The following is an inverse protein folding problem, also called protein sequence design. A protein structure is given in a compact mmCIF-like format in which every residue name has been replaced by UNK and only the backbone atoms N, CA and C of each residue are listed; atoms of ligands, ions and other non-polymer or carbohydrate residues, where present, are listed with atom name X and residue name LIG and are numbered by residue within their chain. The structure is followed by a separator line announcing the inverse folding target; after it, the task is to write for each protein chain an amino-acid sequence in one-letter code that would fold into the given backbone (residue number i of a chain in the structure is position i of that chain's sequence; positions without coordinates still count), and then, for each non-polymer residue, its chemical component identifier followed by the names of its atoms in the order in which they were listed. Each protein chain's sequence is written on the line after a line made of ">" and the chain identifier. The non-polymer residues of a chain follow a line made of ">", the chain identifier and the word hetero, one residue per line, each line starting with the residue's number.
data_IF_272295934053
#
_entry.id   IF_272295934053
#
_cell.length_a   1.000
_cell.length_b   1.000
_cell.length_c   1.000
_cell.angle_alpha   90.00
_cell.angle_beta   90.00
_cell.angle_gamma   90.00
#
_symmetry.space_group_name_H-M   'P 1'
#
loop_
_entity.id
_entity.type
_entity.pdbx_description
1 polymer ?
#
# COMPACT_ATOMS: atom_id res chain seq x y z
N UNK A 1 18.80 -28.05 17.96
CA UNK A 1 20.40 -28.43 17.34
C UNK A 1 19.93 -28.85 15.87
N UNK A 2 19.77 -28.23 15.08
CA UNK A 2 19.93 -28.34 13.54
C UNK A 2 19.77 -27.38 12.75
N UNK A 3 21.47 -27.59 12.22
CA UNK A 3 21.52 -26.73 10.97
C UNK A 3 20.97 -27.05 9.67
N UNK A 4 20.80 -25.59 9.04
CA UNK A 4 20.55 -25.79 7.55
C UNK A 4 21.66 -25.86 6.58
N UNK A 5 21.38 -27.59 6.39
CA UNK A 5 22.65 -27.92 5.09
C UNK A 5 23.00 -27.03 4.01
N UNK A 6 24.10 -27.05 3.23
CA UNK A 6 24.59 -25.95 2.57
C UNK A 6 24.16 -26.38 1.15
N UNK A 7 24.13 -25.41 0.03
CA UNK A 7 22.95 -25.46 -0.88
C UNK A 7 23.95 -26.90 -2.15
N UNK A 8 24.12 -28.17 -1.67
CA UNK A 8 24.06 -29.09 -2.38
C UNK A 8 23.47 -30.09 -2.14
N UNK A 9 22.69 -30.39 -1.37
CA UNK A 9 22.05 -31.49 -0.50
C UNK A 9 20.37 -31.67 -0.54
N UNK A 10 19.57 -30.43 -1.54
CA UNK A 10 18.81 -30.69 -0.97
C UNK A 10 17.90 -31.56 -2.63
N UNK A 11 17.01 -32.34 -1.70
CA UNK A 11 16.35 -33.67 -2.70
C UNK A 11 15.51 -33.13 -3.91
N UNK A 12 16.09 -33.80 -4.92
CA UNK A 12 14.93 -32.72 -6.01
C UNK A 12 13.96 -32.72 -5.98
N UNK A 13 12.59 -31.90 -6.63
CA UNK A 13 11.21 -31.48 -6.65
C UNK A 13 10.57 -32.76 -6.80
N UNK A 14 11.34 -33.67 -8.22
CA UNK A 14 10.38 -35.24 -8.38
C UNK A 14 10.54 -35.93 -7.42
N UNK A 15 11.75 -36.09 -6.58
CA UNK A 15 12.17 -36.96 -5.66
C UNK A 15 11.00 -36.63 -4.34
N UNK A 16 11.05 -35.24 -3.67
CA UNK A 16 10.17 -34.91 -2.86
C UNK A 16 8.47 -35.05 -3.03
N UNK A 17 8.10 -34.94 -4.33
CA UNK A 17 6.72 -35.55 -4.85
C UNK A 17 6.01 -36.46 -5.09
N UNK A 18 7.42 -37.66 -5.10
CA UNK A 18 6.78 -38.83 -5.39
C UNK A 18 5.96 -39.24 -4.26
N UNK A 19 4.88 -40.24 -5.19
CA UNK A 19 3.95 -40.75 -4.39
C UNK A 19 3.04 -39.67 -3.37
N UNK A 20 3.25 -38.04 -3.57
CA UNK A 20 2.16 -37.41 -3.56
C UNK A 20 1.07 -37.18 -4.09
N UNK A 21 0.00 -37.17 -4.13
CA UNK A 21 -1.02 -37.24 -5.19
C UNK A 21 -1.88 -36.08 -4.92
N UNK A 22 -1.69 -35.07 -3.75
CA UNK A 22 -2.22 -34.15 -4.13
C UNK A 22 -1.51 -32.79 -4.36
N UNK A 23 -1.85 -31.70 -4.81
CA UNK A 23 -0.56 -30.32 -4.79
C UNK A 23 -0.75 -29.79 -3.15
N UNK A 24 -1.81 -30.23 -2.52
CA UNK A 24 -1.40 -29.63 -0.92
C UNK A 24 -0.73 -30.14 -0.25
N UNK A 25 -0.44 -31.70 -0.19
CA UNK A 25 0.52 -32.64 0.21
C UNK A 25 2.65 -32.36 -0.98
N UNK A 26 2.06 -32.21 -2.30
CA UNK A 26 3.58 -31.65 -2.56
C UNK A 26 4.12 -30.30 -2.24
N UNK A 27 3.34 -29.26 -1.75
CA UNK A 27 3.42 -28.22 -1.36
C UNK A 27 4.07 -28.65 -0.14
N UNK A 28 3.53 -29.59 0.59
CA UNK A 28 3.99 -29.30 2.24
C UNK A 28 5.21 -30.35 1.98
N UNK A 29 5.23 -31.12 1.54
CA UNK A 29 6.68 -31.93 1.29
C UNK A 29 7.78 -31.08 0.65
N UNK A 30 7.52 -30.08 -0.57
CA UNK A 30 8.68 -29.48 -0.66
C UNK A 30 9.11 -28.52 0.21
N UNK A 31 7.57 -27.60 1.31
CA UNK A 31 8.52 -26.83 2.27
C UNK A 31 9.31 -26.98 2.80
N UNK A 32 8.73 -28.72 3.38
CA UNK A 32 9.54 -29.54 4.61
C UNK A 32 11.29 -30.11 3.66
N UNK A 33 11.51 -30.03 2.84
CA UNK A 33 12.43 -29.70 2.02
C UNK A 33 12.94 -28.83 1.37
N UNK A 34 12.83 -27.45 2.49
CA UNK A 34 13.57 -26.04 2.35
C UNK A 34 13.62 -25.64 1.12
N UNK A 35 12.28 -26.04 0.33
CA UNK A 35 11.82 -25.34 -0.90
C UNK A 35 11.27 -23.52 -0.20
N UNK A 36 11.56 -22.74 -0.61
CA UNK A 36 10.73 -21.24 -0.43
C UNK A 36 9.54 -21.41 -1.54
N UNK A 37 8.25 -20.34 -0.77
CA UNK A 37 7.00 -20.55 -1.36
C UNK A 37 6.72 -20.25 -2.93
N UNK A 38 8.30 -19.08 -3.15
CA UNK A 38 7.91 -18.76 -4.81
C UNK A 38 8.57 -19.98 -5.43
N UNK A 39 9.28 -20.77 -5.06
CA UNK A 39 10.21 -21.98 -5.67
C UNK A 39 8.88 -23.13 -6.28
N UNK A 40 8.23 -23.30 -5.08
CA UNK A 40 7.04 -24.11 -4.75
C UNK A 40 6.29 -24.02 -5.56
N UNK A 41 6.24 -22.59 -5.55
CA UNK A 41 4.50 -22.07 -6.81
C UNK A 41 5.29 -22.37 -8.14
N UNK A 42 6.61 -21.92 -8.62
CA UNK A 42 6.95 -22.13 -10.06
C UNK A 42 7.17 -23.32 -10.43
N UNK A 43 7.90 -24.50 -9.41
CA UNK A 43 7.53 -25.69 -9.55
C UNK A 43 6.14 -26.74 -10.04
N UNK A 44 5.83 -26.53 -9.18
CA UNK A 44 4.57 -26.82 -9.40
C UNK A 44 3.22 -26.07 -10.45
N UNK A 45 3.53 -25.28 -10.97
CA UNK A 45 2.89 -24.46 -12.25
C UNK A 45 1.26 -24.05 -11.43
N UNK A 46 1.33 -23.04 -9.91
CA UNK A 46 0.44 -22.71 -8.93
C UNK A 46 0.14 -21.29 -8.73
N UNK A 47 -0.24 -20.96 -8.15
CA UNK A 47 -0.60 -19.56 -8.18
C UNK A 47 0.45 -19.32 -6.09
N UNK A 48 1.09 -17.84 -6.13
CA UNK A 48 1.54 -17.70 -5.09
C UNK A 48 0.89 -18.20 -3.84
N UNK A 49 0.05 -17.55 -4.00
CA UNK A 49 -1.08 -17.19 -2.75
C UNK A 49 -1.57 -18.92 -2.43
N UNK A 50 -1.85 -19.70 -3.50
CA UNK A 50 -2.31 -21.30 -3.20
C UNK A 50 -1.53 -21.37 -1.83
N UNK A 51 0.03 -21.69 -2.78
CA UNK A 51 1.18 -22.35 -1.85
C UNK A 51 0.34 -21.41 -0.49
N UNK A 52 1.07 -20.56 0.17
CA UNK A 52 0.88 -19.43 0.94
C UNK A 52 -0.69 -19.78 2.28
N UNK A 53 -1.39 -20.32 1.30
CA UNK A 53 -2.87 -20.65 1.85
C UNK A 53 -2.46 -22.04 2.44
N UNK A 54 -2.07 -22.91 2.01
CA UNK A 54 -1.77 -24.29 2.23
C UNK A 54 -0.87 -24.17 3.35
N UNK A 55 0.04 -24.01 3.62
CA UNK A 55 1.51 -23.59 4.12
C UNK A 55 1.18 -22.88 5.52
N UNK A 56 -0.02 -21.91 5.75
CA UNK A 56 -0.58 -21.15 6.58
C UNK A 56 -1.54 -22.06 7.26
N UNK A 57 -2.26 -22.86 6.72
CA UNK A 57 -3.52 -23.86 7.21
C UNK A 57 -2.73 -25.08 8.13
N UNK A 58 -1.49 -25.34 7.44
CA UNK A 58 -0.91 -26.70 8.11
C UNK A 58 0.53 -25.94 9.01
N UNK A 59 0.40 -24.78 9.50
CA UNK A 59 1.45 -24.21 10.47
C UNK A 59 3.00 -24.35 10.40
N UNK A 60 2.79 -24.00 8.40
CA UNK A 60 4.37 -24.37 8.64
C UNK A 60 4.75 -22.98 7.97
N UNK A 61 5.15 -22.37 9.14
CA UNK A 61 6.01 -21.20 8.58
C UNK A 61 6.92 -21.08 7.96
N UNK A 62 7.45 -20.95 6.66
CA UNK A 62 8.78 -20.64 6.45
C UNK A 62 8.78 -19.10 6.02
N UNK A 63 9.58 -18.75 7.34
CA UNK A 63 9.19 -17.80 7.65
C UNK A 63 10.60 -16.87 6.80
N UNK A 64 10.77 -16.11 5.80
CA UNK A 64 11.51 -14.27 6.31
C UNK A 64 13.18 -14.19 6.04
N UNK A 65 13.54 -14.74 4.85
CA UNK A 65 15.20 -14.57 4.51
C UNK A 65 15.87 -15.06 5.85
N UNK A 66 16.49 -16.15 5.23
CA UNK A 66 17.75 -16.25 6.53
C UNK A 66 18.95 -15.16 6.34
N UNK A 67 19.07 -14.56 6.84
CA UNK A 67 20.22 -14.41 7.30
C UNK A 67 21.55 -14.95 7.17
N UNK A 68 22.33 -14.85 5.90
CA UNK A 68 23.39 -15.77 6.08
C UNK A 68 24.84 -15.34 7.22
N UNK A 69 24.85 -15.06 8.64
CA UNK A 69 25.80 -14.61 8.84
C UNK A 69 27.18 -15.51 8.51
N UNK A 70 28.33 -14.46 8.52
CA UNK A 70 29.57 -14.98 8.41
C UNK A 70 30.63 -15.61 8.00
N UNK A 71 31.32 -15.74 6.71
CA UNK A 71 32.39 -15.68 6.66
C UNK A 71 33.34 -15.19 5.42
N UNK A 72 34.15 -14.10 5.37
CA UNK A 72 34.67 -13.42 4.17
C UNK A 72 35.09 -11.99 4.23
N UNK A 73 36.25 -11.73 4.55
CA UNK A 73 37.37 -10.81 5.39
C UNK A 73 36.48 -9.23 5.04
N UNK A 74 36.67 -8.24 6.14
CA UNK A 74 36.14 -6.95 5.85
C UNK A 74 37.09 -6.18 4.46
N UNK A 75 36.01 -5.66 4.04
CA UNK A 75 36.15 -4.22 3.11
C UNK A 75 35.25 -3.54 3.79
N UNK A 76 35.76 -2.71 4.36
CA UNK A 76 34.54 -1.44 4.72
C UNK A 76 35.02 -0.46 3.44
N UNK A 77 33.78 -0.26 2.94
CA UNK A 77 33.76 1.28 1.95
C UNK A 77 32.64 1.36 2.58
N UNK A 78 32.17 2.95 2.99
CA UNK A 78 30.85 4.10 3.55
C UNK A 78 30.35 3.50 2.66
N UNK A 79 29.23 2.56 3.04
CA UNK A 79 27.66 3.43 2.38
C UNK A 79 27.16 3.91 3.17
N UNK A 80 26.97 5.35 2.52
CA UNK A 80 26.23 6.40 2.84
C UNK A 80 24.99 5.83 3.59
N UNK A 81 24.40 6.36 4.51
CA UNK A 81 22.99 5.97 5.44
C UNK A 81 22.17 6.24 4.81
N UNK A 82 21.25 5.84 3.90
CA UNK A 82 20.10 6.13 3.96
C UNK A 82 19.48 6.37 5.48
N UNK A 83 18.74 7.75 5.41
CA UNK A 83 18.25 7.87 6.94
C UNK A 83 17.36 7.10 6.69
N UNK A 84 17.15 6.53 7.97
CA UNK A 84 16.04 5.63 8.77
C UNK A 84 14.50 6.80 8.69
N UNK A 85 14.05 6.17 7.69
CA UNK A 85 12.63 7.08 7.88
C UNK A 85 12.48 6.75 9.33
N UNK A 86 12.26 7.84 10.05
CA UNK A 86 11.93 7.63 11.90
C UNK A 86 10.68 6.88 11.86
N UNK A 87 10.86 5.87 12.41
CA UNK A 87 9.50 5.00 13.09
C UNK A 87 8.55 6.22 13.12
N UNK A 88 7.67 6.60 12.55
CA UNK A 88 6.58 7.28 12.80
C UNK A 88 5.34 6.45 13.76
N UNK A 89 5.49 6.69 14.65
CA UNK A 89 4.47 6.65 16.22
C UNK A 89 3.53 6.53 15.58
N UNK A 90 2.62 5.53 15.04
CA UNK A 90 1.92 4.52 14.37
C UNK A 90 0.51 5.05 15.01
N UNK A 91 0.09 6.31 15.66
CA UNK A 91 -1.13 6.45 15.75
C UNK A 91 -1.64 8.17 16.10
N UNK A 92 -0.19 9.01 15.46
CA UNK A 92 0.11 10.22 15.88
C UNK A 92 -0.95 10.98 14.83
N UNK A 93 -2.41 11.68 15.07
CA UNK A 93 -2.44 12.69 13.69
C UNK A 93 -1.60 13.23 12.93
N UNK A 94 -1.40 13.23 11.57
CA UNK A 94 -0.57 13.81 11.06
C UNK A 94 -1.10 14.86 10.48
N UNK A 95 -0.34 16.53 10.82
CA UNK A 95 -1.10 17.60 10.43
C UNK A 95 -0.65 18.19 8.74
N UNK A 96 -1.83 18.73 8.58
CA UNK A 96 -1.77 19.08 6.92
C UNK A 96 -0.57 19.66 6.59
N UNK A 97 0.44 20.61 7.19
CA UNK A 97 1.97 20.90 7.35
C UNK A 97 2.40 20.49 6.74
N UNK A 98 2.31 18.83 6.70
CA UNK A 98 3.47 17.54 6.10
C UNK A 98 3.22 17.96 4.66
N UNK A 99 2.18 17.89 4.40
CA UNK A 99 1.79 18.06 3.13
C UNK A 99 2.47 19.25 2.39
N UNK A 100 1.97 19.92 2.87
CA UNK A 100 2.18 21.42 2.49
C UNK A 100 3.34 21.71 2.02
N UNK A 101 4.62 21.56 3.23
CA UNK A 101 5.77 21.86 3.05
C UNK A 101 6.47 20.95 1.96
N UNK A 102 5.68 19.59 1.64
CA UNK A 102 5.98 18.73 0.24
C UNK A 102 5.62 19.32 -0.37
N UNK A 103 5.16 20.30 -1.00
CA UNK A 103 4.45 20.71 -2.41
C UNK A 103 3.21 20.01 -2.66
N UNK A 104 2.11 20.08 -1.59
CA UNK A 104 0.70 20.04 -1.65
C UNK A 104 0.28 21.40 -1.69
N UNK A 105 -0.50 21.70 -2.42
CA UNK A 105 -1.51 23.08 -2.44
C UNK A 105 -2.81 22.93 -1.87
N UNK A 106 -3.00 24.23 -1.00
CA UNK A 106 -4.53 23.84 -0.71
C UNK A 106 -5.61 25.01 -1.68
N UNK A 107 -6.55 23.96 -2.12
CA UNK A 107 -7.52 24.75 -3.20
C UNK A 107 -8.69 25.14 -2.92
N UNK A 108 -8.97 24.55 -1.22
CA UNK A 108 -10.28 25.10 -1.21
C UNK A 108 -10.84 24.17 -0.07
N UNK A 109 -11.96 24.24 0.11
CA UNK A 109 -13.02 23.32 1.22
C UNK A 109 -14.18 22.69 0.37
N UNK A 110 -15.06 22.01 0.96
CA UNK A 110 -16.12 21.53 1.00
C UNK A 110 -16.86 22.54 2.12
N UNK A 111 -18.22 22.82 1.73
CA UNK A 111 -19.29 23.73 2.06
C UNK A 111 -20.60 22.93 1.82
N UNK A 112 -20.93 22.69 3.24
CA UNK A 112 -22.27 22.25 3.60
C UNK A 112 -23.42 23.15 2.83
N UNK A 113 -24.16 22.63 1.66
CA UNK A 113 -25.63 23.32 1.29
C UNK A 113 -26.74 22.67 1.97
N UNK A 114 -26.67 21.55 2.26
CA UNK A 114 -27.73 21.11 3.07
C UNK A 114 -27.01 19.69 3.96
N UNK A 115 -27.65 18.93 5.15
CA UNK A 115 -27.13 18.03 6.05
C UNK A 115 -26.84 16.95 5.05
N UNK A 116 -27.58 16.56 3.74
CA UNK A 116 -27.14 15.69 2.94
C UNK A 116 -26.34 15.84 1.51
N UNK A 117 -25.93 17.32 1.55
CA UNK A 117 -25.11 17.95 0.26
C UNK A 117 -24.17 18.84 0.62
N UNK A 118 -22.90 18.91 -0.48
CA UNK A 118 -21.96 19.67 0.41
C UNK A 118 -21.35 20.21 -1.59
N UNK A 119 -20.85 21.07 -1.28
CA UNK A 119 -19.91 21.44 -3.02
C UNK A 119 -18.43 22.31 -2.36
N UNK A 120 -17.51 22.25 -3.30
CA UNK A 120 -16.47 22.32 -3.30
C UNK A 120 -16.75 24.11 -3.25
N UNK A 121 -15.73 25.13 -2.83
CA UNK A 121 -15.71 26.73 -2.50
C UNK A 121 -14.63 26.99 -3.15
N UNK A 122 -14.14 26.58 -4.45
CA UNK A 122 -13.34 26.23 -5.07
C UNK A 122 -13.45 25.86 -6.69
N UNK A 123 -12.26 26.57 -7.34
CA UNK A 123 -12.06 25.81 -9.05
C UNK A 123 -11.27 24.27 -8.85
N UNK A 124 -12.01 23.35 -9.07
CA UNK A 124 -10.58 21.61 -9.22
C UNK A 124 -10.12 21.90 -10.63
N UNK A 125 -8.70 21.75 -10.64
CA UNK A 125 -8.37 21.65 -11.71
C UNK A 125 -9.07 20.22 -12.33
N UNK A 126 -8.58 20.32 -14.08
CA UNK A 126 -9.25 19.47 -14.52
C UNK A 126 -7.76 17.76 -14.78
N UNK A 127 -7.03 18.15 -13.90
CA UNK A 127 -5.31 17.77 -14.47
C UNK A 127 -5.57 16.04 -13.05
N UNK A 128 -5.20 15.13 -13.74
CA UNK A 128 -4.55 14.05 -12.62
C UNK A 128 -3.71 14.32 -11.50
N UNK A 129 -3.56 13.99 -10.44
CA UNK A 129 -2.98 14.12 -9.55
C UNK A 129 -3.33 13.36 -8.04
N UNK A 130 -2.71 13.59 -7.01
CA UNK A 130 -2.65 13.33 -5.98
C UNK A 130 -3.68 14.42 -5.22
N UNK A 131 -4.66 13.54 -3.99
CA UNK A 131 -5.28 14.75 -3.11
C UNK A 131 -5.13 14.24 -1.87
N UNK A 132 -5.49 15.31 -0.77
CA UNK A 132 -6.59 14.70 0.44
C UNK A 132 -7.21 15.61 0.96
N UNK A 133 -8.03 14.75 2.05
CA UNK A 133 -8.84 15.37 2.76
C UNK A 133 -8.18 15.40 3.85
N UNK A 134 -8.20 17.30 4.15
CA UNK A 134 -7.63 17.23 5.49
C UNK A 134 -9.11 18.04 6.66
N UNK A 135 -8.75 17.15 8.22
CA UNK A 135 -10.70 17.62 8.64
C UNK A 135 -9.93 18.70 9.94
N UNK A 136 -10.07 19.80 10.45
CA UNK A 136 -9.40 20.45 11.11
C UNK A 136 -7.73 20.21 11.34
N UNK A 137 -7.10 20.70 10.35
CA UNK A 137 -5.74 20.43 10.17
C UNK A 137 -5.33 19.13 10.14
N UNK A 138 -5.98 18.33 10.48
CA UNK A 138 -5.70 16.53 10.62
C UNK A 138 -5.92 15.84 8.91
N UNK A 139 -5.24 15.20 8.55
CA UNK A 139 -4.85 14.43 7.44
C UNK A 139 -5.96 12.69 7.49
N UNK A 140 -7.00 13.18 7.11
CA UNK A 140 -7.93 12.28 7.26
C UNK A 140 -7.59 10.97 5.75
N UNK A 141 -8.04 11.52 4.67
CA UNK A 141 -7.66 11.05 3.29
C UNK A 141 -7.04 10.82 2.34
N UNK A 142 -6.44 9.67 1.59
CA UNK A 142 -5.52 10.63 0.70
C UNK A 142 -5.88 9.30 -0.63
N UNK A 143 -6.00 10.08 -1.61
CA UNK A 143 -6.46 9.49 -2.74
C UNK A 143 -6.05 9.91 -4.38
N UNK A 144 -5.68 9.12 -5.33
CA UNK A 144 -5.76 9.41 -6.63
C UNK A 144 -6.64 9.14 -7.58
N UNK A 145 -6.25 10.32 -8.79
CA UNK A 145 -7.11 10.37 -9.95
C UNK A 145 -6.08 10.44 -11.07
N UNK A 146 -6.36 9.38 -12.08
CA UNK A 146 -5.78 9.83 -13.51
C UNK A 146 -6.69 10.33 -14.37
N UNK A 147 -8.01 10.36 -14.37
CA UNK A 147 -9.11 11.04 -15.09
C UNK A 147 -9.54 12.62 -14.97
N UNK A 148 -8.75 12.78 -14.05
CA UNK A 148 -8.54 14.45 -13.63
C UNK A 148 -9.55 14.92 -12.27
N UNK A 149 -9.12 15.73 -11.51
CA UNK A 149 -9.66 16.06 -9.83
C UNK A 149 -10.84 16.58 -9.94
N UNK A 150 -11.57 17.12 -10.81
CA UNK A 150 -12.82 18.01 -11.39
C UNK A 150 -13.63 16.55 -10.96
N UNK A 151 -13.46 15.69 -12.09
CA UNK A 151 -14.43 14.50 -12.33
C UNK A 151 -14.53 13.45 -10.89
N UNK A 152 -13.41 13.60 -9.99
CA UNK A 152 -12.99 13.13 -8.84
C UNK A 152 -13.77 13.83 -7.78
N UNK A 153 -13.61 14.99 -7.38
CA UNK A 153 -14.14 15.79 -6.64
C UNK A 153 -15.64 15.50 -7.00
N UNK A 154 -16.00 15.77 -8.10
CA UNK A 154 -17.85 15.59 -8.12
C UNK A 154 -18.33 13.61 -7.93
N UNK A 155 -17.79 12.89 -7.85
CA UNK A 155 -18.14 11.97 -7.46
C UNK A 155 -18.22 11.93 -5.92
N UNK A 156 -17.75 12.65 -5.25
CA UNK A 156 -17.89 12.85 -3.46
C UNK A 156 -19.18 13.30 -3.46
N UNK A 157 -19.36 14.68 -4.40
CA UNK A 157 -20.56 15.04 -4.33
C UNK A 157 -22.01 14.08 -4.64
N UNK A 158 -21.94 13.63 -5.82
CA UNK A 158 -22.98 12.93 -6.34
C UNK A 158 -23.08 11.37 -5.54
N UNK A 159 -21.61 10.71 -4.90
CA UNK A 159 -21.78 10.44 -4.16
C UNK A 159 -22.95 8.70 -4.29
N UNK A 160 -22.42 8.56 -5.48
CA UNK A 160 -22.91 6.99 -6.32
C UNK A 160 -23.06 5.60 -5.63
N UNK A 161 -23.70 4.99 -5.50
CA UNK A 161 -24.18 3.87 -4.36
C UNK A 161 -22.94 2.71 -4.80
N UNK A 162 -23.29 2.78 -6.08
CA UNK A 162 -21.86 1.73 -7.02
C UNK A 162 -20.48 2.28 -6.98
N UNK A 163 -20.48 3.60 -6.34
CA UNK A 163 -19.04 3.47 -6.15
C UNK A 163 -18.41 3.50 -4.13
N UNK A 164 -18.62 2.26 -4.21
CA UNK A 164 -18.56 2.04 -2.40
C UNK A 164 -17.94 3.23 -1.78
N UNK A 165 -16.36 3.55 -2.30
CA UNK A 165 -15.96 4.43 -2.04
C UNK A 165 -16.07 5.51 -2.11
N UNK A 166 -16.33 6.23 -2.96
CA UNK A 166 -16.99 7.31 -2.72
C UNK A 166 -18.14 7.86 -2.10
N UNK A 167 -19.29 7.00 -2.38
CA UNK A 167 -20.28 6.81 -1.27
C UNK A 167 -19.66 7.13 0.13
N UNK A 168 -19.14 5.90 0.79
CA UNK A 168 -18.39 5.71 2.05
C UNK A 168 -17.93 7.42 2.23
N UNK A 169 -17.06 7.91 1.45
CA UNK A 169 -16.29 9.02 1.89
C UNK A 169 -17.20 10.42 2.05
N UNK A 170 -18.06 10.26 0.96
CA UNK A 170 -19.15 11.12 0.84
C UNK A 170 -20.09 11.29 2.41
N UNK A 171 -20.29 10.09 2.69
CA UNK A 171 -21.21 10.24 4.38
C UNK A 171 -19.41 10.42 5.22
N UNK A 172 -18.27 10.39 5.25
CA UNK A 172 -17.67 11.04 6.56
C UNK A 172 -17.35 12.17 6.13
N UNK A 173 -17.48 12.73 4.97
CA UNK A 173 -17.55 14.21 4.42
C UNK A 173 -18.71 15.31 5.39
N UNK A 174 -19.88 14.05 4.71
CA UNK A 174 -20.69 15.16 5.63
C UNK A 174 -21.06 14.84 7.05
N UNK A 175 -20.20 13.84 7.77
CA UNK A 175 -20.47 13.62 9.35
C UNK A 175 -19.84 14.67 9.56
N UNK A 176 -18.45 15.05 9.34
CA UNK A 176 -17.11 16.37 9.79
C UNK A 176 -18.14 17.73 9.75
N UNK A 177 -18.91 17.86 8.27
CA UNK A 177 -19.68 18.76 8.54
C UNK A 177 -20.77 19.41 9.18
N UNK A 178 -21.95 18.21 9.22
CA UNK A 178 -22.61 18.25 10.21
C UNK A 178 -22.23 18.42 11.73
N UNK A 179 -20.84 18.33 12.08
CA UNK A 179 -20.60 18.78 13.41
C UNK A 179 -19.72 19.58 13.59
N UNK A 180 -19.80 20.79 12.43
CA UNK A 180 -18.79 22.24 12.36
C UNK A 180 -17.39 21.69 12.22
N UNK A 181 -17.06 20.65 11.57
CA UNK A 181 -15.37 20.37 11.45
C UNK A 181 -15.13 21.36 10.11
N UNK A 182 -14.09 21.97 9.73
CA UNK A 182 -13.52 22.10 8.21
C UNK A 182 -13.06 21.12 7.84
N UNK A 183 -13.50 21.04 6.46
CA UNK A 183 -12.67 19.70 5.48
C UNK A 183 -12.27 20.29 4.28
N UNK A 184 -11.20 20.53 4.96
CA UNK A 184 -9.95 20.81 3.47
C UNK A 184 -9.58 20.45 2.36
N UNK A 185 -9.42 20.82 1.26
CA UNK A 185 -8.86 19.78 -0.33
C UNK A 185 -7.48 20.26 -0.12
N UNK A 186 -6.70 19.35 -0.45
CA UNK A 186 -4.73 19.33 -0.69
C UNK A 186 -5.32 18.56 -1.75
N UNK A 187 -4.21 19.22 -2.71
CA UNK A 187 -3.56 18.45 -4.40
C UNK A 187 -2.24 18.13 -4.37
N UNK A 188 -2.12 17.73 -5.23
CA UNK A 188 -0.91 17.55 -5.99
C UNK A 188 -0.35 16.90 -7.17
N UNK A 189 0.15 17.57 -8.42
CA UNK A 189 0.28 17.11 -9.66
C UNK A 189 1.70 17.02 -10.28
N UNK A 190 2.53 15.93 -9.51
CA UNK A 190 3.91 15.60 -9.98
C UNK A 190 3.90 15.14 -11.00
N UNK A 191 5.03 15.92 -11.46
CA UNK A 191 5.62 15.15 -12.63
C UNK A 191 5.81 14.05 -12.57
N UNK A 192 5.55 12.97 -14.02
CA UNK A 192 6.26 11.59 -14.01
C UNK A 192 7.53 11.91 -14.80
N UNK A 193 7.92 10.19 -13.89
CA UNK A 193 9.55 10.19 -14.81
C UNK A 193 10.06 9.03 -15.35
N UNK A 194 11.20 9.11 -15.87
CA UNK A 194 11.33 7.39 -16.38
C UNK A 194 12.61 6.69 -16.06
N UNK A 195 12.17 5.50 -16.12
CA UNK A 195 13.34 4.43 -15.99
C UNK A 195 13.79 3.52 -16.57
N UNK A 196 14.78 3.66 -17.09
CA UNK A 196 15.48 3.27 -18.78
C UNK A 196 14.05 3.37 -19.37
N UNK A 197 13.96 4.27 -19.71
CA UNK A 197 13.12 4.65 -21.14
C UNK A 197 11.79 4.12 -20.60
N UNK A 198 11.48 3.91 -19.64
CA UNK A 198 9.94 3.16 -19.16
C UNK A 198 9.14 3.92 -18.53
N UNK A 199 8.12 4.23 -18.75
CA UNK A 199 7.48 5.34 -18.28
C UNK A 199 6.73 4.86 -16.72
N UNK A 200 7.43 6.05 -15.20
CA UNK A 200 7.00 5.94 -13.99
C UNK A 200 6.41 7.18 -13.67
N UNK A 201 5.17 6.91 -13.27
CA UNK A 201 3.60 7.72 -12.97
C UNK A 201 4.43 7.43 -11.98
N UNK A 202 4.26 8.81 -11.36
CA UNK A 202 4.46 9.70 -10.27
C UNK A 202 3.79 9.81 -9.00
N UNK A 203 2.75 10.18 -9.81
CA UNK A 203 1.10 10.45 -8.67
C UNK A 203 1.02 9.25 -8.02
N UNK A 204 0.90 7.61 -8.38
CA UNK A 204 0.28 6.58 -7.97
C UNK A 204 1.24 6.37 -6.92
N UNK A 205 3.05 6.34 -7.50
CA UNK A 205 3.94 5.95 -6.67
C UNK A 205 4.06 6.51 -5.08
N UNK A 206 3.70 8.31 -5.05
CA UNK A 206 3.20 9.43 -4.55
C UNK A 206 2.30 8.77 -3.21
N UNK A 207 1.20 8.51 -4.19
CA UNK A 207 -0.52 8.32 -3.32
C UNK A 207 -0.22 6.69 -2.19
N UNK A 208 0.63 5.49 -2.85
CA UNK A 208 1.33 4.90 -2.47
C UNK A 208 1.52 4.54 -0.98
N UNK A 209 3.10 5.36 -1.53
CA UNK A 209 3.63 6.30 -0.35
C UNK A 209 2.83 6.61 0.76
N UNK A 210 2.29 7.71 0.54
CA UNK A 210 1.60 8.53 1.49
C UNK A 210 0.34 7.62 2.55
N UNK A 211 0.06 6.72 2.02
CA UNK A 211 -1.06 6.16 2.84
C UNK A 211 -0.42 4.69 3.49
N UNK A 212 0.76 4.75 3.14
CA UNK A 212 1.71 3.49 3.97
C UNK A 212 2.24 4.27 5.02
N UNK A 213 2.86 5.49 4.53
CA UNK A 213 3.61 6.63 5.92
C UNK A 213 2.45 7.20 6.48
N UNK A 214 1.26 7.45 6.17
CA UNK A 214 0.23 8.53 7.30
C UNK A 214 -0.52 7.56 7.51
N UNK A 215 -0.82 6.07 6.78
CA UNK A 215 -1.83 5.40 7.41
C UNK A 215 -3.71 6.12 8.04
N UNK A 216 -3.99 7.00 6.45
CA UNK A 216 -4.73 7.97 7.10
C UNK A 216 -6.16 6.71 7.39
N UNK A 217 -6.89 7.68 8.21
CA UNK A 217 -8.22 6.49 8.44
C UNK A 217 -8.92 6.61 8.26
N UNK A 218 -9.48 7.24 6.94
CA UNK A 218 -10.33 7.30 6.06
C UNK A 218 -9.96 6.50 4.84
N UNK A 219 -8.69 5.94 4.87
CA UNK A 219 -8.45 5.12 4.00
C UNK A 219 -8.58 3.65 4.21
N UNK A 220 -9.49 2.78 3.47
CA UNK A 220 -9.00 1.25 4.07
C UNK A 220 -7.64 1.04 4.05
N UNK A 221 -7.77 0.38 5.22
CA UNK A 221 -5.82 -0.10 5.00
C UNK A 221 -6.81 -1.58 4.41
N UNK A 222 -5.42 -1.48 3.15
CA UNK A 222 -5.68 -3.30 2.66
C UNK A 222 -4.71 -3.64 3.99
N UNK A 223 -5.46 -4.40 4.54
CA UNK A 223 -5.42 -6.25 5.25
C UNK A 223 -5.82 -6.24 3.85
N UNK A 224 -4.08 -6.91 3.06
CA UNK A 224 -3.92 -7.79 1.83
C UNK A 224 -3.71 -9.07 2.73
N UNK A 225 -4.24 -9.54 3.41
CA UNK A 225 -5.17 -11.03 3.43
C UNK A 225 -4.21 -11.87 2.58
#
# INVERSE_FOLDING_TARGET
>A
MGEPLPPGERLPVHQVTAGLSTKADQIRGLARAGYLRTEIAAQLGIRYQHVRQVLERSGIDLGRKQRTDASGPEMRSPAKERPKPEAATANEPTPASRLIDAGFIRIGQWTPISDEAFEPDCIVPVDAGVYAFVVDGIIRYIGLTQRGLRGRMAHYVRGHARQRTSARIKGLILRALNVGSRVEILIATPEDSTWHGLPVLTAPGLEAGLIRMIRPDWNMQGLGE
#
